data_IF_719802025042
#
_entry.id   IF_719802025042
#
_cell.length_a   1.000
_cell.length_b   1.000
_cell.length_c   1.000
_cell.angle_alpha   90.00
_cell.angle_beta   90.00
_cell.angle_gamma   90.00
#
_symmetry.space_group_name_H-M   'P 1'
#
loop_
_entity.id
_entity.type
_entity.pdbx_description
1 polymer ?
#
# COMPACT_ATOMS: atom_id res chain seq x y z
N UNK A 1 -2.04 9.54 -6.37
CA UNK A 1 -2.32 9.46 -5.06
C UNK A 1 -2.14 8.34 -4.18
N UNK A 2 -1.09 8.17 -3.19
CA UNK A 2 -0.46 7.25 -2.53
C UNK A 2 -1.45 6.64 -1.33
N UNK A 3 -1.80 5.49 -1.05
CA UNK A 3 -3.08 5.60 0.81
C UNK A 3 -2.12 4.69 1.29
N UNK A 4 -1.70 4.37 2.20
CA UNK A 4 -1.63 3.62 3.29
C UNK A 4 -2.68 3.14 4.14
N UNK A 5 -3.39 1.23 4.19
CA UNK A 5 -4.10 1.15 5.09
C UNK A 5 -3.30 0.44 6.21
N UNK A 6 -3.41 0.89 7.59
CA UNK A 6 -3.08 0.14 8.14
C UNK A 6 -4.23 -0.81 9.03
N UNK A 7 -4.28 -2.38 8.48
CA UNK A 7 -5.03 -3.54 9.62
C UNK A 7 -4.83 -4.11 10.39
N UNK A 8 -5.71 -4.10 11.57
CA UNK A 8 -4.74 -5.51 13.02
C UNK A 8 -6.12 -6.81 12.36
N UNK A 9 -4.98 -7.53 12.46
CA UNK A 9 -5.86 -9.03 12.41
C UNK A 9 -5.67 -9.74 13.35
N UNK A 10 -6.96 -10.84 13.09
CA UNK A 10 -7.67 -11.56 14.41
C UNK A 10 -6.34 -12.13 15.45
N UNK A 11 -5.43 -12.50 15.09
CA UNK A 11 -4.20 -12.56 15.17
C UNK A 11 -3.00 -11.97 16.23
N UNK A 12 -3.67 -10.66 16.44
CA UNK A 12 -2.94 -9.46 16.59
C UNK A 12 -1.82 -8.81 15.87
N UNK A 13 -1.32 -9.56 14.65
CA UNK A 13 -0.46 -8.98 13.66
C UNK A 13 -1.22 -7.76 13.04
N UNK A 14 -0.41 -7.07 12.66
CA UNK A 14 -0.60 -5.51 11.39
C UNK A 14 -0.44 -6.44 9.79
N UNK A 15 -1.22 -5.85 9.56
CA UNK A 15 -1.12 -5.71 8.05
C UNK A 15 -1.10 -4.23 7.51
N UNK A 16 -0.50 -4.25 6.26
CA UNK A 16 -0.51 -2.20 5.45
C UNK A 16 -0.56 -2.62 4.21
N UNK A 17 -1.50 -2.10 3.80
CA UNK A 17 -1.84 -1.95 2.67
C UNK A 17 -0.90 -0.49 1.61
N UNK A 18 -0.35 -0.48 1.23
CA UNK A 18 0.45 0.07 0.58
C UNK A 18 -0.60 0.28 -1.16
N UNK A 19 -1.20 1.53 -1.55
CA UNK A 19 -1.83 1.92 -2.49
C UNK A 19 -1.78 3.01 -3.30
N UNK A 20 -0.60 2.73 -4.83
CA UNK A 20 -0.40 3.80 -5.07
C UNK A 20 -0.97 3.91 -6.67
N UNK A 21 -1.91 4.91 -6.73
CA UNK A 21 -2.87 5.58 -7.91
C UNK A 21 -1.41 6.56 -8.89
N UNK A 22 -0.86 6.40 -9.98
CA UNK A 22 -0.36 7.33 -10.47
C UNK A 22 -1.50 7.89 -12.18
N UNK A 23 -2.11 8.82 -11.84
CA UNK A 23 -2.93 9.29 -12.65
C UNK A 23 -1.37 9.84 -13.98
N UNK A 24 -2.27 9.85 -15.24
CA UNK A 24 -0.63 10.60 -16.15
C UNK A 24 -1.88 10.94 -16.93
N UNK A 25 -1.98 12.27 -17.26
CA UNK A 25 -2.54 13.00 -18.39
C UNK A 25 -1.71 12.07 -19.47
N UNK A 26 -3.07 11.81 -20.87
CA UNK A 26 -2.96 11.00 -21.74
C UNK A 26 -2.27 9.68 -21.86
N UNK A 27 -2.09 8.99 -20.32
CA UNK A 27 -2.36 7.60 -20.58
C UNK A 27 -3.31 7.02 -19.67
N UNK A 28 -3.32 5.31 -19.65
CA UNK A 28 -4.45 5.13 -18.75
C UNK A 28 -3.74 4.73 -16.94
N UNK A 29 -5.10 5.19 -15.98
CA UNK A 29 -4.63 5.61 -15.22
C UNK A 29 -4.11 3.67 -14.70
N UNK A 30 -2.28 4.07 -14.20
CA UNK A 30 -1.77 2.71 -13.09
C UNK A 30 -2.06 2.82 -11.86
N UNK A 31 -2.91 2.06 -11.39
CA UNK A 31 -2.78 1.42 -10.20
C UNK A 31 -1.88 0.11 -9.32
N UNK A 32 -0.99 0.26 -8.49
CA UNK A 32 -0.51 -0.96 -8.23
C UNK A 32 -1.15 -1.04 -6.52
N UNK A 33 -1.03 -1.78 -5.46
CA UNK A 33 -1.24 -2.25 -4.49
C UNK A 33 -0.07 -3.52 -4.32
N UNK A 34 0.25 -3.21 -2.92
CA UNK A 34 1.25 -3.89 -2.50
C UNK A 34 1.17 -4.45 -0.80
N UNK A 35 0.77 -5.58 -0.31
CA UNK A 35 0.36 -6.08 1.10
C UNK A 35 1.50 -6.51 1.60
N UNK A 36 1.57 -5.78 3.08
CA UNK A 36 3.31 -6.05 3.42
C UNK A 36 2.92 -6.68 4.96
N UNK A 37 3.29 -7.65 5.32
CA UNK A 37 3.15 -8.31 6.81
C UNK A 37 4.35 -7.53 7.75
N UNK A 38 5.33 -7.11 7.63
CA UNK A 38 6.15 -6.61 8.43
C UNK A 38 6.49 -5.15 7.83
N UNK A 39 6.51 -4.61 9.34
CA UNK A 39 6.23 -2.99 9.62
C UNK A 39 7.75 -2.76 9.23
N UNK A 40 8.69 -3.21 8.75
CA UNK A 40 9.92 -2.75 8.41
C UNK A 40 10.00 -2.17 6.55
N UNK A 41 8.83 -2.91 6.09
CA UNK A 41 9.20 -2.39 4.39
C UNK A 41 8.61 -1.29 3.81
N UNK A 42 7.72 -0.47 5.25
CA UNK A 42 7.34 0.66 4.83
C UNK A 42 7.85 1.88 5.38
N UNK A 43 9.09 2.18 5.74
CA UNK A 43 9.68 3.33 5.91
C UNK A 43 11.39 2.84 5.02
N UNK A 44 11.32 2.14 3.93
CA UNK A 44 12.74 2.15 3.13
C UNK A 44 12.17 2.02 1.76
N UNK A 45 11.87 2.85 0.86
CA UNK A 45 11.35 3.05 -0.43
C UNK A 45 10.96 4.42 -0.55
#
# INVERSE_FOLDING_TARGET
MATIRKRRKKDGSFSYLARIRIARTGQPDYSESKTFSRKAMAEDS
#
